data_IF_151214104127
#
_entry.id   IF_151214104127
#
_cell.length_a   1.000
_cell.length_b   1.000
_cell.length_c   1.000
_cell.angle_alpha   90.00
_cell.angle_beta   90.00
_cell.angle_gamma   90.00
#
_symmetry.space_group_name_H-M   'P 1'
#
loop_
_entity.id
_entity.type
_entity.pdbx_description
1 polymer ?
#
# COMPACT_ATOMS: atom_id res chain seq x y z
N UNK A 1 -27.34 -0.21 -5.69
CA UNK A 1 -26.98 -0.45 -4.09
C UNK A 1 -26.18 -1.52 -4.41
N UNK A 2 -25.08 -1.49 -3.51
CA UNK A 2 -24.20 -2.74 -3.38
C UNK A 2 -24.59 -3.94 -2.64
N UNK A 3 -24.74 -4.80 -3.37
CA UNK A 3 -24.82 -5.88 -3.25
C UNK A 3 -23.85 -6.90 -2.28
N UNK A 4 -24.17 -7.37 -1.40
CA UNK A 4 -23.18 -8.26 -0.69
C UNK A 4 -22.09 -9.47 -1.52
N UNK A 5 -23.04 -10.11 -2.54
CA UNK A 5 -22.58 -11.05 -3.35
C UNK A 5 -21.66 -10.33 -4.37
N UNK A 6 -21.88 -9.34 -5.06
CA UNK A 6 -20.59 -8.71 -6.02
C UNK A 6 -19.32 -8.03 -5.10
N UNK A 7 -19.25 -8.12 -4.13
CA UNK A 7 -18.28 -8.09 -2.99
C UNK A 7 -17.43 -9.48 -3.78
N UNK A 8 -18.12 -10.74 -3.39
CA UNK A 8 -17.16 -12.01 -3.56
C UNK A 8 -16.88 -12.04 -5.16
N UNK A 9 -17.80 -11.14 -6.03
CA UNK A 9 -17.41 -11.58 -7.58
C UNK A 9 -16.27 -10.98 -7.90
N UNK A 10 -16.11 -9.86 -7.34
CA UNK A 10 -14.76 -9.09 -7.66
C UNK A 10 -13.47 -10.14 -7.37
N UNK A 11 -13.57 -10.66 -6.15
CA UNK A 11 -12.37 -11.70 -5.60
C UNK A 11 -12.23 -13.08 -6.89
N UNK A 12 -13.13 -12.93 -7.49
CA UNK A 12 -13.30 -13.99 -8.82
C UNK A 12 -11.70 -13.50 -9.60
N UNK A 13 -11.32 -12.17 -9.87
CA UNK A 13 -10.27 -11.73 -10.63
C UNK A 13 -8.64 -12.17 -9.65
N UNK A 14 -8.43 -13.09 -9.56
CA UNK A 14 -6.66 -12.94 -9.17
C UNK A 14 -6.05 -11.53 -9.16
N UNK A 15 -5.88 -10.43 -9.82
CA UNK A 15 -5.11 -9.61 -10.48
C UNK A 15 -5.73 -8.56 -8.67
N UNK A 16 -6.72 -8.68 -9.08
CA UNK A 16 -7.77 -7.67 -8.07
C UNK A 16 -8.00 -8.03 -6.45
N UNK A 17 -7.97 -9.45 -6.27
CA UNK A 17 -7.71 -10.26 -5.03
C UNK A 17 -6.20 -9.78 -4.86
N UNK A 18 -5.20 -10.04 -5.60
CA UNK A 18 -3.70 -9.74 -5.05
C UNK A 18 -3.69 -8.25 -4.53
N UNK A 19 -4.07 -7.70 -5.60
CA UNK A 19 -3.99 -5.63 -5.09
C UNK A 19 -4.73 -5.59 -4.16
N UNK A 20 -5.70 -6.12 -3.71
CA UNK A 20 -6.91 -5.89 -2.39
C UNK A 20 -5.82 -6.02 -1.21
N UNK A 21 -5.41 -7.53 -1.39
CA UNK A 21 -4.61 -8.27 -0.05
C UNK A 21 -3.30 -6.97 0.52
N UNK A 22 -2.68 -6.91 -1.05
CA UNK A 22 -1.59 -6.01 -0.41
C UNK A 22 -1.77 -4.95 -0.43
N UNK A 23 -2.57 -4.09 -0.53
CA UNK A 23 -3.18 -2.97 -0.28
C UNK A 23 -3.96 -2.87 1.09
N UNK A 24 -3.90 -4.21 1.66
CA UNK A 24 -4.11 -4.35 3.41
C UNK A 24 -3.34 -4.64 3.88
N UNK A 25 -2.42 -5.19 3.61
CA UNK A 25 -1.01 -5.43 4.50
C UNK A 25 -0.79 -3.96 4.09
N UNK A 26 -0.77 -3.31 3.39
CA UNK A 26 0.42 -2.08 3.76
C UNK A 26 -0.57 -0.94 5.21
N UNK A 27 -1.50 -1.07 4.99
CA UNK A 27 -2.61 -0.70 5.78
C UNK A 27 -2.30 -1.36 7.09
N UNK A 28 -2.06 -2.03 7.02
CA UNK A 28 -2.06 -2.83 8.94
C UNK A 28 -0.38 -2.41 8.84
N UNK A 29 -0.04 -2.13 8.37
CA UNK A 29 1.61 -2.12 8.91
C UNK A 29 1.69 -0.83 8.75
N UNK A 30 0.85 0.46 8.34
CA UNK A 30 0.92 1.32 8.32
C UNK A 30 -0.20 1.94 9.67
N UNK A 31 -1.27 0.97 9.89
CA UNK A 31 -2.13 1.18 11.48
C UNK A 31 -1.17 1.14 12.60
N UNK A 32 -0.35 -0.56 12.51
CA UNK A 32 0.55 -0.64 13.69
C UNK A 32 1.63 0.27 13.70
N UNK A 33 2.31 0.73 12.91
CA UNK A 33 3.33 1.83 13.10
C UNK A 33 2.44 3.19 13.54
N UNK A 34 1.52 3.95 13.51
CA UNK A 34 0.46 4.71 14.31
C UNK A 34 0.15 4.55 15.60
N UNK A 35 -0.24 3.15 15.69
CA UNK A 35 -0.66 2.83 17.19
C UNK A 35 0.40 2.40 17.85
N UNK A 36 1.10 2.11 17.27
CA UNK A 36 2.76 1.92 18.55
C UNK A 36 3.30 3.57 18.87
N UNK A 37 3.38 4.47 17.91
CA UNK A 37 4.42 5.27 17.92
C UNK A 37 3.68 5.99 19.44
N UNK A 38 2.62 6.56 19.41
CA UNK A 38 2.06 7.30 20.55
C UNK A 38 2.21 6.45 21.88
N UNK A 39 2.20 5.43 22.35
CA UNK A 39 2.35 4.56 23.21
C UNK A 39 4.13 4.62 23.61
N UNK A 40 4.71 4.24 22.89
CA UNK A 40 6.24 3.99 22.82
C UNK A 40 7.20 5.78 23.13
N UNK A 41 6.50 6.52 22.39
CA UNK A 41 7.06 7.85 22.95
C UNK A 41 6.24 8.21 24.20
N UNK A 42 5.08 8.46 25.07
CA UNK A 42 4.86 8.42 25.95
C UNK A 42 5.68 7.26 26.96
N UNK A 43 5.75 6.76 26.95
CA UNK A 43 6.71 5.59 27.93
C UNK A 43 8.05 5.42 27.57
N UNK A 44 8.52 5.36 27.28
CA UNK A 44 10.03 5.36 26.55
C UNK A 44 10.76 6.89 26.63
N UNK A 45 10.34 8.15 25.93
CA UNK A 45 10.92 9.04 26.09
C UNK A 45 10.25 10.02 26.65
N UNK A 46 9.49 9.77 27.61
CA UNK A 46 8.52 10.33 28.61
C UNK A 46 8.19 11.85 28.05
N UNK A 47 7.43 12.24 27.05
CA UNK A 47 7.41 13.24 26.09
C UNK A 47 5.80 13.29 26.77
N UNK A 48 5.44 14.53 26.97
CA UNK A 48 4.06 14.95 27.38
C UNK A 48 3.31 14.38 26.12
N UNK A 49 1.99 13.80 26.55
CA UNK A 49 0.96 13.61 25.38
C UNK A 49 0.40 14.77 24.29
N UNK A 50 0.52 15.97 24.33
CA UNK A 50 0.91 16.85 23.25
C UNK A 50 2.26 16.69 22.60
N UNK A 51 3.20 16.32 22.87
CA UNK A 51 4.73 16.24 21.88
C UNK A 51 4.20 14.96 22.05
N UNK A 52 3.55 13.49 21.92
CA UNK A 52 3.46 12.72 21.69
C UNK A 52 2.33 12.88 20.31
N UNK A 53 1.43 13.43 20.36
CA UNK A 53 0.38 13.71 19.42
C UNK A 53 0.83 14.84 17.91
N UNK A 54 2.21 15.73 18.87
CA UNK A 54 3.21 16.23 17.48
C UNK A 54 4.17 15.22 16.77
N UNK A 55 4.31 13.90 17.03
CA UNK A 55 5.23 12.83 16.30
C UNK A 55 4.65 12.40 15.12
N UNK A 56 3.13 12.72 14.85
CA UNK A 56 2.38 12.03 13.95
C UNK A 56 2.31 13.20 13.00
N UNK A 57 2.38 14.05 12.62
CA UNK A 57 3.35 15.83 12.51
C UNK A 57 3.83 14.70 10.76
N UNK A 58 5.22 14.26 11.20
CA UNK A 58 5.83 14.43 10.21
C UNK A 58 5.61 13.05 8.78
N UNK A 59 4.86 12.07 9.40
CA UNK A 59 3.40 11.09 8.97
C UNK A 59 2.95 12.12 7.59
N UNK A 60 2.27 12.88 8.63
CA UNK A 60 1.32 13.99 7.67
C UNK A 60 1.82 14.39 6.30
N UNK A 61 3.38 15.27 6.84
CA UNK A 61 4.06 15.80 6.24
C UNK A 61 4.70 14.74 4.93
N UNK A 62 4.79 14.27 4.84
CA UNK A 62 5.33 12.60 4.15
C UNK A 62 4.26 12.29 3.21
N UNK A 63 2.62 12.60 4.06
CA UNK A 63 1.59 12.29 2.96
C UNK A 63 1.27 13.11 2.06
N UNK A 64 1.61 14.27 2.68
CA UNK A 64 1.06 15.64 1.50
C UNK A 64 2.58 15.52 0.49
N UNK A 65 3.19 15.40 0.86
CA UNK A 65 4.46 15.55 -0.22
C UNK A 65 4.16 14.03 -1.26
N UNK A 66 3.99 13.11 -0.70
CA UNK A 66 4.05 12.14 -1.52
C UNK A 66 2.52 12.03 -2.49
N UNK A 67 1.79 13.03 -1.73
CA UNK A 67 0.64 12.88 -2.64
C UNK A 67 0.82 13.49 -4.10
N UNK A 68 1.68 14.89 -3.91
CA UNK A 68 2.34 15.48 -4.91
C UNK A 68 3.08 14.79 -6.18
N UNK A 69 4.02 14.21 -5.85
CA UNK A 69 4.92 13.41 -6.09
C UNK A 69 4.67 12.22 -6.92
N UNK A 70 3.94 11.49 -5.70
CA UNK A 70 3.54 10.08 -6.56
C UNK A 70 2.60 10.24 -7.69
N UNK A 71 1.86 11.39 -7.95
CA UNK A 71 0.88 11.42 -9.04
C UNK A 71 1.51 11.88 -10.10
N UNK A 72 2.37 12.85 -9.97
CA UNK A 72 3.69 12.94 -11.20
C UNK A 72 4.44 11.63 -11.41
N UNK A 73 5.08 11.13 -10.55
CA UNK A 73 5.71 10.24 -10.53
C UNK A 73 5.06 9.14 -11.32
N UNK A 74 3.82 8.27 -11.31
CA UNK A 74 2.94 7.34 -12.15
C UNK A 74 2.93 7.90 -13.23
N UNK A 75 2.46 9.30 -13.11
CA UNK A 75 2.17 9.86 -14.70
C UNK A 75 3.36 9.75 -15.65
N UNK A 76 4.11 9.90 -15.30
CA UNK A 76 5.25 10.29 -16.09
C UNK A 76 5.77 8.72 -16.33
N UNK A 77 5.87 7.60 -15.40
CA UNK A 77 5.62 6.36 -15.48
C UNK A 77 4.61 5.67 -16.48
N UNK A 78 3.82 6.16 -16.49
CA UNK A 78 2.71 5.86 -17.22
C UNK A 78 2.58 6.37 -18.84
N UNK A 79 3.18 7.86 -18.95
CA UNK A 79 3.54 8.31 -20.12
C UNK A 79 4.57 7.51 -20.59
N UNK A 80 5.86 7.24 -19.93
CA UNK A 80 6.84 6.43 -20.73
C UNK A 80 6.55 5.34 -21.14
N UNK A 81 5.83 4.17 -20.46
CA UNK A 81 5.11 3.12 -21.20
C UNK A 81 4.22 3.26 -22.22
N UNK A 82 3.45 4.01 -22.43
CA UNK A 82 2.45 4.73 -23.37
C UNK A 82 3.03 5.27 -24.65
N UNK A 83 4.04 5.78 -24.83
CA UNK A 83 5.34 6.38 -25.90
C UNK A 83 5.84 4.70 -25.91
N UNK A 84 6.35 3.89 -25.43
CA UNK A 84 6.91 2.90 -25.50
C UNK A 84 6.03 1.70 -26.09
N UNK A 85 4.72 1.54 -26.04
CA UNK A 85 3.94 1.01 -26.95
C UNK A 85 3.29 1.82 -28.70
N UNK A 86 3.81 3.35 -28.80
CA UNK A 86 3.20 4.04 -29.65
C UNK A 86 1.90 4.33 -29.35
N UNK A 87 0.98 4.27 -28.25
CA UNK A 87 -0.12 4.97 -28.17
C UNK A 87 0.47 6.34 -27.68
N UNK A 88 -0.47 7.30 -28.49
CA UNK A 88 -0.84 8.59 -28.02
C UNK A 88 -2.18 9.01 -27.07
N UNK A 89 -0.95 8.95 -25.35
CA UNK A 89 -2.68 9.34 -24.63
C UNK A 89 -3.43 10.41 -24.90
N UNK A 90 -4.52 10.65 -25.40
CA UNK A 90 -5.46 11.86 -25.82
C UNK A 90 -6.21 11.36 -24.27
N UNK A 91 -5.47 12.75 -23.80
CA UNK A 91 -6.37 13.24 -22.48
C UNK A 91 -7.60 12.82 -22.58
N UNK A 92 -8.74 11.95 -21.57
CA UNK A 92 -9.93 11.99 -21.82
C UNK A 92 -11.02 10.74 -22.47
N UNK A 93 -10.20 10.15 -23.47
CA UNK A 93 -10.72 8.89 -24.25
C UNK A 93 -9.76 7.46 -23.80
N UNK A 94 -9.88 6.87 -23.04
CA UNK A 94 -8.86 5.30 -23.38
C UNK A 94 -9.60 3.99 -24.09
N UNK A 95 -9.71 3.84 -25.33
CA UNK A 95 -11.40 3.46 -26.29
C UNK A 95 -10.83 2.24 -26.39
N UNK A 96 -9.47 1.51 -25.98
CA UNK A 96 -9.79 0.42 -25.72
C UNK A 96 -7.78 -0.15 -25.20
N UNK A 97 -8.35 -0.24 -23.53
CA UNK A 97 -7.52 -0.26 -22.40
C UNK A 97 -7.11 -1.89 -22.69
N UNK A 98 -7.64 -2.94 -23.76
CA UNK A 98 -7.34 -4.26 -23.14
C UNK A 98 -6.39 -4.75 -23.09
N UNK A 99 -5.10 -4.13 -24.42
CA UNK A 99 -3.88 -4.84 -24.47
C UNK A 99 -2.85 -3.67 -23.47
N UNK A 100 -3.31 -2.71 -22.96
CA UNK A 100 -2.09 -2.14 -22.32
C UNK A 100 -1.94 -2.92 -21.21
N UNK A 101 -0.42 -2.51 -20.54
CA UNK A 101 -0.30 -3.51 -19.53
C UNK A 101 -0.05 -2.26 -18.14
N UNK A 102 -1.61 -1.82 -17.69
CA UNK A 102 -2.03 -0.87 -16.61
C UNK A 102 -0.95 -1.32 -15.93
N UNK A 103 -0.90 -2.82 -15.14
CA UNK A 103 -0.21 -3.23 -14.50
C UNK A 103 1.14 -3.08 -13.66
N UNK A 104 2.27 -2.76 -15.26
CA UNK A 104 3.78 -2.44 -15.24
C UNK A 104 3.61 -0.70 -15.28
N UNK A 105 2.58 0.06 -16.01
CA UNK A 105 2.99 1.42 -16.27
C UNK A 105 2.24 1.81 -14.44
N UNK A 106 1.15 1.11 -13.44
CA UNK A 106 0.80 1.40 -12.11
C UNK A 106 2.25 0.93 -11.15
N UNK A 107 2.38 -0.49 -11.30
CA UNK A 107 3.60 -1.12 -10.10
C UNK A 107 4.85 -0.51 -10.40
N UNK A 108 4.91 -0.13 -11.30
CA UNK A 108 6.67 0.08 -12.05
C UNK A 108 7.50 1.15 -10.50
N UNK A 109 6.70 2.02 -10.45
CA UNK A 109 7.43 2.74 -8.65
C UNK A 109 7.17 2.11 -7.67
N UNK A 110 5.72 1.17 -7.45
CA UNK A 110 5.23 0.39 -5.93
C UNK A 110 6.45 -0.15 -5.55
N UNK A 111 7.34 -0.92 -6.92
CA UNK A 111 8.64 -2.01 -6.31
C UNK A 111 9.62 -1.19 -5.71
N UNK A 112 10.09 -0.48 -6.17
CA UNK A 112 10.87 0.52 -5.30
C UNK A 112 11.07 1.35 -4.26
N UNK A 113 9.45 1.60 -4.19
CA UNK A 113 8.72 2.08 -2.58
C UNK A 113 9.01 1.32 -1.54
N UNK A 114 8.49 -0.31 -2.03
CA UNK A 114 8.51 -1.26 -0.67
C UNK A 114 9.41 -1.70 -0.74
N UNK A 115 10.79 -2.15 -1.64
CA UNK A 115 11.92 -1.90 -1.63
C UNK A 115 12.92 -0.87 -0.18
N UNK A 116 12.68 0.20 -0.79
CA UNK A 116 13.03 1.34 0.28
C UNK A 116 12.24 1.64 2.15
N UNK A 117 11.09 0.91 1.77
CA UNK A 117 10.17 1.11 3.01
C UNK A 117 10.66 -0.48 3.86
N UNK A 118 10.82 -1.72 3.29
CA UNK A 118 11.18 -2.67 3.84
C UNK A 118 12.39 -2.39 5.45
N UNK A 119 13.67 -1.96 4.76
CA UNK A 119 14.50 -1.40 5.49
C UNK A 119 14.39 -0.74 6.42
N UNK A 120 13.82 0.50 6.00
CA UNK A 120 13.33 1.49 6.94
C UNK A 120 12.75 1.70 8.21
N UNK A 121 11.43 0.35 7.98
CA UNK A 121 10.86 -0.48 8.73
C UNK A 121 11.42 -1.33 10.42
N UNK A 122 12.65 -2.05 9.49
CA UNK A 122 13.49 -2.67 10.75
C UNK A 122 14.17 -1.37 11.19
N UNK A 123 15.02 -0.08 10.01
CA UNK A 123 15.73 0.38 11.23
C UNK A 123 14.91 1.20 12.24
N UNK A 124 13.16 1.88 11.79
CA UNK A 124 12.76 1.95 13.24
C UNK A 124 12.16 1.35 14.18
N UNK A 125 12.22 0.41 14.25
CA UNK A 125 11.72 -0.89 14.91
C UNK A 125 13.74 -0.87 15.78
N UNK A 126 14.40 -0.97 15.20
CA UNK A 126 15.37 -0.67 16.01
C UNK A 126 16.01 0.05 17.23
N UNK A 127 15.96 1.62 16.09
CA UNK A 127 15.96 2.62 16.55
C UNK A 127 15.00 2.96 18.22
N UNK A 128 14.07 2.38 17.68
CA UNK A 128 12.94 2.10 18.94
C UNK A 128 13.25 1.36 20.53
N UNK A 129 14.04 0.12 19.75
CA UNK A 129 14.65 -1.06 20.79
C UNK A 129 15.98 -0.15 21.42
N UNK A 130 16.49 0.43 21.17
CA UNK A 130 17.88 0.87 21.58
C UNK A 130 17.75 1.98 22.19
N UNK A 131 16.04 2.92 22.19
CA UNK A 131 16.32 4.08 22.77
C UNK A 131 17.18 5.06 22.36
N UNK A 132 16.94 5.07 20.67
CA UNK A 132 18.06 6.30 19.94
C UNK A 132 17.36 7.43 19.67
N UNK A 133 18.08 8.30 19.92
CA UNK A 133 18.12 10.10 19.61
C UNK A 133 16.06 10.03 18.87
N UNK A 134 15.02 10.80 19.23
CA UNK A 134 13.69 10.69 19.08
C UNK A 134 13.53 11.35 17.36
N UNK A 135 14.50 12.16 16.81
CA UNK A 135 14.65 12.37 15.45
C UNK A 135 15.20 11.10 14.66
N UNK A 136 15.90 10.23 14.86
CA UNK A 136 15.92 9.05 14.36
C UNK A 136 14.54 8.23 14.00
N UNK A 137 13.59 8.00 14.72
CA UNK A 137 12.28 6.94 14.13
C UNK A 137 11.38 7.90 13.80
N UNK A 138 11.34 9.65 14.33
CA UNK A 138 10.56 10.23 13.15
C UNK A 138 11.00 10.79 11.37
N UNK A 139 12.45 10.53 11.46
CA UNK A 139 13.18 10.43 10.28
C UNK A 139 12.38 9.27 9.46
N UNK A 140 12.82 8.19 10.20
CA UNK A 140 12.52 7.33 9.19
C UNK A 140 10.74 7.08 8.96
N UNK A 141 9.76 7.43 10.02
CA UNK A 141 8.70 7.39 10.21
C UNK A 141 8.13 8.45 8.76
N UNK A 142 8.89 9.48 8.62
CA UNK A 142 8.59 9.98 7.28
C UNK A 142 9.15 9.29 6.00
N UNK A 143 9.94 8.32 5.87
CA UNK A 143 10.20 8.13 4.55
C UNK A 143 9.44 6.74 4.50
N UNK A 144 9.14 6.39 5.86
CA UNK A 144 8.28 4.80 5.50
C UNK A 144 6.42 5.48 5.12
N UNK A 145 6.43 7.05 5.87
CA UNK A 145 4.87 7.71 5.36
C UNK A 145 4.37 7.66 3.66
N UNK A 146 6.09 8.31 3.06
CA UNK A 146 6.14 8.86 1.44
C UNK A 146 6.09 7.63 1.10
N UNK A 147 6.52 6.47 1.29
CA UNK A 147 6.98 5.04 0.65
C UNK A 147 5.51 4.40 0.35
N UNK A 148 5.08 4.53 1.83
CA UNK A 148 3.63 3.81 1.79
C UNK A 148 2.49 4.44 1.72
N UNK A 149 2.51 6.08 0.89
CA UNK A 149 1.91 6.90 0.60
C UNK A 149 1.22 6.50 -0.88
N UNK A 150 2.63 6.54 -1.84
CA UNK A 150 2.94 6.30 -2.91
C UNK A 150 2.11 5.16 -3.36
N UNK A 151 2.33 3.86 -2.46
CA UNK A 151 1.88 2.71 -2.61
C UNK A 151 0.24 2.69 -2.48
N UNK A 152 -0.59 2.95 -2.01
CA UNK A 152 -1.62 3.79 -1.49
C UNK A 152 -2.09 4.38 -2.94
N UNK A 153 -1.44 5.31 -3.43
CA UNK A 153 -2.41 5.88 -4.65
C UNK A 153 -1.94 5.19 -5.75
N UNK A 154 -0.85 3.94 -5.80
CA UNK A 154 -0.74 3.33 -6.90
C UNK A 154 -1.62 2.97 -7.44
N UNK A 155 -1.90 1.76 -5.83
CA UNK A 155 -3.07 0.46 -5.95
C UNK A 155 -4.46 1.16 -6.23
N UNK A 156 -4.81 2.32 -5.24
CA UNK A 156 -5.78 2.67 -5.51
C UNK A 156 -6.48 2.86 -6.97
N UNK A 157 -5.30 3.62 -7.71
CA UNK A 157 -5.21 3.64 -9.38
C UNK A 157 -5.47 2.70 -9.95
N UNK A 158 -4.79 1.67 -9.74
CA UNK A 158 -5.01 0.42 -10.78
C UNK A 158 -6.50 -0.56 -10.41
N UNK A 159 -6.89 -0.46 -9.19
CA UNK A 159 -7.91 -0.96 -8.73
C UNK A 159 -9.08 -0.42 -8.99
N UNK A 160 -8.92 1.10 -9.31
CA UNK A 160 -10.16 1.77 -10.15
C UNK A 160 -10.07 1.58 -11.49
N UNK A 161 -8.74 0.87 -12.31
CA UNK A 161 -8.56 0.71 -13.61
C UNK A 161 -9.25 -0.41 -13.65
N UNK A 162 -8.94 -1.36 -12.75
CA UNK A 162 -9.66 -2.47 -13.02
C UNK A 162 -10.97 -2.88 -12.81
N UNK A 163 -11.86 -1.69 -12.16
CA UNK A 163 -13.35 -2.11 -11.86
C UNK A 163 -13.29 -0.07 -12.26
N UNK A 164 -14.16 0.31 -13.78
CA UNK A 164 -14.14 1.46 -13.81
C UNK A 164 -15.60 1.41 -13.79
N UNK A 165 -16.48 0.44 -13.81
CA UNK A 165 -17.32 0.78 -13.93
C UNK A 165 -18.26 0.82 -12.58
N UNK A 166 -17.74 -0.37 -11.80
CA UNK A 166 -18.12 -0.76 -10.35
C UNK A 166 -16.99 -0.46 -9.50
N UNK A 167 -16.75 0.90 -9.71
CA UNK A 167 -15.08 1.77 -8.90
C UNK A 167 -15.83 1.59 -7.14
N UNK A 168 -16.94 2.07 -6.99
CA UNK A 168 -17.56 1.79 -5.98
C UNK A 168 -17.57 0.70 -5.06
N UNK A 169 -17.91 -0.31 -5.03
CA UNK A 169 -17.93 -1.40 -5.36
C UNK A 169 -16.75 -2.22 -4.58
N UNK A 170 -15.68 -2.06 -5.65
CA UNK A 170 -14.33 -2.42 -5.56
C UNK A 170 -13.75 -1.71 -4.00
N UNK A 171 -13.80 -0.41 -3.97
CA UNK A 171 -13.22 0.53 -2.67
C UNK A 171 -13.93 -0.17 -1.70
N UNK A 172 -15.15 -0.29 -1.80
CA UNK A 172 -15.89 -1.32 -0.52
C UNK A 172 -15.85 -2.14 0.09
N UNK A 173 -15.43 -3.41 -1.09
CA UNK A 173 -14.38 -4.65 -0.79
C UNK A 173 -13.44 -4.05 -0.32
N UNK A 174 -12.27 -3.14 -0.93
CA UNK A 174 -11.10 -2.94 0.04
C UNK A 174 -11.03 -2.72 0.87
N UNK A 175 -12.02 -1.61 1.63
CA UNK A 175 -12.50 -1.02 2.70
C UNK A 175 -12.36 -2.39 3.86
N UNK A 176 -13.70 -3.10 3.65
CA UNK A 176 -13.53 -4.23 4.52
C UNK A 176 -12.41 -4.96 4.76
N UNK A 177 -11.87 -5.64 3.76
CA UNK A 177 -10.37 -6.44 3.64
C UNK A 177 -9.40 -5.87 4.33
N UNK A 178 -9.30 -4.43 4.05
CA UNK A 178 -7.92 -3.99 5.08
C UNK A 178 -8.25 -3.54 6.58
N UNK A 179 -9.59 -3.61 6.76
CA UNK A 179 -9.77 -2.61 8.23
C UNK A 179 -10.05 -3.91 8.82
N UNK A 180 -10.40 -5.24 8.71
CA UNK A 180 -10.27 -6.78 9.23
C UNK A 180 -8.68 -7.22 9.35
N UNK A 181 -7.93 -7.01 8.12
CA UNK A 181 -6.49 -7.16 8.56
C UNK A 181 -5.78 -6.34 9.97
N UNK A 182 -5.61 -4.46 9.41
CA UNK A 182 -5.91 -3.88 10.65
C UNK A 182 -5.95 -4.84 11.84
N UNK A 183 -7.45 -4.66 12.46
CA UNK A 183 -7.72 -5.03 13.29
C UNK A 183 -7.19 -6.13 14.22
N UNK A 184 -7.02 -7.40 13.14
CA UNK A 184 -6.61 -8.52 13.57
C UNK A 184 -5.03 -8.17 14.22
N UNK A 185 -4.13 -7.46 13.10
CA UNK A 185 -3.00 -7.22 13.78
C UNK A 185 -2.81 -6.19 14.82
N UNK A 186 -3.62 -5.36 15.03
CA UNK A 186 -3.84 -4.35 16.15
C UNK A 186 -4.01 -5.63 17.58
N UNK A 187 -4.93 -5.96 17.01
CA UNK A 187 -4.83 -6.96 18.07
C UNK A 187 -3.90 -8.19 18.86
N UNK A 188 -2.93 -7.89 17.90
CA UNK A 188 -1.87 -9.11 18.46
C UNK A 188 -0.14 -7.72 18.84
N UNK A 189 -0.90 -6.49 18.30
CA UNK A 189 0.36 -5.43 18.63
C UNK A 189 0.85 -5.36 19.87
N UNK A 190 0.07 -5.36 20.97
CA UNK A 190 0.72 -5.21 22.32
C UNK A 190 1.02 -6.33 22.95
N UNK A 191 0.92 -7.86 22.36
CA UNK A 191 1.25 -9.01 22.69
C UNK A 191 2.64 -9.10 21.85
N UNK A 192 2.51 -8.77 21.12
CA UNK A 192 4.23 -8.47 20.13
C UNK A 192 5.07 -7.55 20.93
N UNK A 193 4.85 -6.69 21.13
CA UNK A 193 5.61 -5.03 21.82
C UNK A 193 6.19 -5.85 22.82
N UNK A 194 5.18 -6.51 23.93
CA UNK A 194 5.78 -6.56 24.95
C UNK A 194 6.88 -7.77 25.12
N UNK A 195 6.09 -9.30 24.24
CA UNK A 195 7.20 -10.22 24.14
C UNK A 195 7.89 -10.26 23.34
N UNK A 196 7.85 -9.30 22.18
CA UNK A 196 9.29 -9.23 20.73
C UNK A 196 10.35 -8.07 21.29
N UNK A 197 10.07 -7.09 22.12
CA UNK A 197 9.82 -5.93 22.03
C UNK A 197 9.90 -5.58 20.65
N UNK A 198 9.90 -3.84 20.74
CA UNK A 198 9.68 -3.08 19.33
C UNK A 198 10.84 -3.53 18.24
N UNK A 199 11.91 -3.97 18.68
CA UNK A 199 12.42 -4.58 17.24
C UNK A 199 12.47 -5.35 16.25
N UNK A 200 11.95 -6.53 17.14
CA UNK A 200 11.57 -7.86 16.21
C UNK A 200 10.08 -7.61 15.86
N UNK A 201 9.42 -6.68 16.46
CA UNK A 201 8.29 -6.56 16.15
C UNK A 201 7.93 -5.75 14.99
N UNK A 202 8.55 -4.92 14.69
CA UNK A 202 8.85 -4.08 13.77
C UNK A 202 9.66 -4.91 12.39
N UNK A 203 10.32 -5.60 12.61
CA UNK A 203 11.08 -7.12 11.79
C UNK A 203 10.37 -7.91 11.02
N UNK A 204 8.97 -8.16 12.27
CA UNK A 204 7.90 -9.31 11.45
C UNK A 204 7.04 -8.13 10.43
N UNK A 205 6.49 -7.10 11.10
CA UNK A 205 5.62 -6.52 9.79
C UNK A 205 6.69 -6.10 9.12
N UNK A 206 7.12 -5.88 8.98
CA UNK A 206 8.48 -5.44 7.60
C UNK A 206 8.66 -6.57 6.28
N UNK A 207 8.63 -7.93 7.59
CA UNK A 207 8.75 -9.73 7.06
C UNK A 207 7.37 -9.40 5.80
N UNK A 208 5.84 -9.56 6.89
CA UNK A 208 4.57 -9.04 6.32
C UNK A 208 4.35 -8.09 4.81
N UNK A 209 5.58 -6.95 5.12
CA UNK A 209 4.73 -6.14 4.46
C UNK A 209 5.63 -6.42 2.74
N UNK A 210 6.95 -7.29 2.99
CA UNK A 210 7.81 -7.53 2.11
C UNK A 210 7.29 -8.57 1.33
N UNK A 211 6.21 -9.38 2.05
CA UNK A 211 5.87 -10.33 1.54
C UNK A 211 4.45 -9.99 0.25
N UNK A 212 4.19 -8.61 0.57
CA UNK A 212 3.76 -7.67 -0.52
C UNK A 212 4.48 -7.77 -1.98
N UNK A 213 5.91 -7.61 -2.07
CA UNK A 213 6.47 -7.54 -3.30
C UNK A 213 6.50 -8.70 -4.52
N UNK A 214 6.66 -9.66 -3.68
CA UNK A 214 6.70 -11.00 -4.73
C UNK A 214 4.92 -11.18 -5.21
N UNK A 215 4.32 -10.79 -4.54
CA UNK A 215 2.25 -10.52 -4.69
C UNK A 215 2.23 -9.70 -6.15
N UNK A 216 2.66 -7.94 -5.84
CA UNK A 216 2.84 -7.15 -6.57
C UNK A 216 3.32 -7.35 -8.02
N UNK A 217 4.83 -7.91 -7.78
CA UNK A 217 5.52 -8.74 -9.20
C UNK A 217 4.57 -9.87 -10.04
N UNK A 218 3.69 -10.55 -8.89
CA UNK A 218 2.94 -11.49 -9.85
C UNK A 218 1.87 -10.63 -10.29
N UNK A 219 1.26 -9.81 -10.13
CA UNK A 219 0.23 -8.78 -10.44
C UNK A 219 1.09 -7.54 -11.93
N UNK A 220 2.37 -7.36 -11.27
CA UNK A 220 2.96 -6.96 -12.41
C UNK A 220 3.34 -7.51 -14.06
N UNK A 221 3.62 -9.42 -14.22
CA UNK A 221 4.18 -10.05 -14.83
C UNK A 221 2.42 -10.50 -15.05
N UNK A 222 2.01 -11.18 -14.92
CA UNK A 222 0.57 -11.89 -14.88
C UNK A 222 -0.87 -11.08 -14.90
N UNK A 223 -0.89 -9.73 -14.29
CA UNK A 223 -2.00 -9.63 -14.63
C UNK A 223 -2.61 -8.89 -16.11
N UNK A 224 -2.05 -8.77 -17.06
CA UNK A 224 -2.42 -8.57 -18.34
C UNK A 224 -2.55 -9.84 -19.09
N UNK A 225 -2.52 -11.12 -18.42
CA UNK A 225 -2.86 -12.57 -18.85
C UNK A 225 -4.29 -12.83 -18.10
N UNK A 226 -4.29 -12.36 -17.10
CA UNK A 226 -5.39 -12.82 -16.10
C UNK A 226 -6.42 -11.92 -16.65
N UNK A 227 -6.56 -10.88 -17.43
CA UNK A 227 -7.38 -10.08 -18.00
C UNK A 227 -7.91 -10.52 -18.97
N UNK A 228 -6.73 -11.04 -19.85
CA UNK A 228 -7.72 -11.60 -21.35
C UNK A 228 -7.98 -12.76 -21.26
N UNK A 229 -8.08 -13.23 -20.32
CA UNK A 229 -8.23 -14.98 -19.90
C UNK A 229 -9.95 -14.79 -18.95
N UNK A 230 -9.87 -13.34 -17.86
CA UNK A 230 -11.03 -13.47 -17.70
C UNK A 230 -12.55 -13.02 -19.14
N UNK A 231 -11.62 -12.17 -19.85
CA UNK A 231 -12.53 -11.85 -20.88
C UNK A 231 -13.38 -13.15 -21.92
N UNK A 232 -12.21 -13.71 -22.31
CA UNK A 232 -12.35 -15.27 -23.21
C UNK A 232 -13.52 -16.13 -22.36
N UNK A 233 -13.77 -16.08 -20.81
CA UNK A 233 -14.66 -17.38 -20.18
C UNK A 233 -16.35 -16.67 -20.23
N UNK A 234 -16.25 -15.10 -20.63
CA UNK A 234 -17.69 -14.14 -21.20
C UNK A 234 -18.15 -14.43 -21.92
N UNK A 235 -17.31 -14.63 -22.97
CA UNK A 235 -17.46 -14.29 -25.13
C UNK A 235 -18.10 -15.82 -25.23
N UNK A 236 -17.90 -16.66 -24.71
CA UNK A 236 -18.05 -18.29 -25.13
C UNK A 236 -18.96 -19.02 -24.21
N UNK A 237 -20.94 -18.83 -24.51
CA UNK A 237 -21.77 -19.17 -24.28
C UNK A 237 -22.30 -19.18 -24.80
#
# INVERSE_FOLDING_TARGET
MITPLEIFMIFKNPGTTLSILCYGLFYTMYSCLQTSLSTIFVEQYRVSGLAAGLSYLPFGVASMTAAIFAGKLLDKEYARVATSQGITLVKGRLDDLTDFPIERARLGVTKYAVLLCVPCIVGYGWALQYHAHMAVPLVLQFLIGFTTQVNFTSLNALLADYHSDRTATAQAACNLFRCELAAGALALLDVMLRRLGPGWCFVVIAVVHGVAFPSLWAVERYGLAWRRSGKQGIGGK
#
